data_IF_258013355551
#
_entry.id   IF_258013355551
#
_cell.length_a   1.000
_cell.length_b   1.000
_cell.length_c   1.000
_cell.angle_alpha   90.00
_cell.angle_beta   90.00
_cell.angle_gamma   90.00
#
_symmetry.space_group_name_H-M   'P 1'
#
loop_
_entity.id
_entity.type
_entity.pdbx_description
1 polymer ?
#
# COMPACT_ATOMS: atom_id res chain seq x y z
N UNK A 1 -34.06 -24.13 4.23
CA UNK A 1 -33.62 -23.55 5.26
C UNK A 1 -32.83 -22.52 4.46
N UNK A 2 -33.19 -21.01 4.23
CA UNK A 2 -32.19 -19.96 3.67
C UNK A 2 -31.13 -19.97 4.62
N UNK A 3 -30.42 -19.70 4.12
CA UNK A 3 -28.85 -19.72 4.86
C UNK A 3 -28.65 -17.81 5.30
N UNK A 4 -29.32 -18.44 7.03
CA UNK A 4 -29.41 -16.74 7.59
C UNK A 4 -28.35 -15.69 7.28
N UNK A 5 -26.92 -16.32 7.79
CA UNK A 5 -25.81 -15.02 7.12
C UNK A 5 -26.09 -14.59 5.84
N UNK A 6 -25.82 -15.57 4.54
CA UNK A 6 -26.36 -14.63 3.41
C UNK A 6 -27.77 -13.91 3.16
N UNK A 7 -28.64 -14.14 3.71
CA UNK A 7 -29.50 -13.34 4.05
C UNK A 7 -29.29 -11.87 4.85
N UNK A 8 -28.25 -11.76 5.60
CA UNK A 8 -27.75 -10.91 6.13
C UNK A 8 -26.66 -9.74 5.54
N UNK A 9 -25.78 -10.16 5.01
CA UNK A 9 -25.30 -9.78 4.05
C UNK A 9 -25.96 -8.87 2.59
N UNK A 10 -26.77 -9.63 2.18
CA UNK A 10 -27.48 -9.47 1.07
C UNK A 10 -28.07 -8.18 1.34
N UNK A 11 -28.86 -7.58 2.96
CA UNK A 11 -29.37 -6.89 3.10
C UNK A 11 -28.63 -5.87 3.52
N UNK A 12 -27.57 -6.01 4.29
CA UNK A 12 -26.54 -4.89 5.04
C UNK A 12 -25.88 -4.71 3.14
N UNK A 13 -25.29 -5.08 2.70
CA UNK A 13 -25.21 -4.50 1.57
C UNK A 13 -26.56 -3.78 0.35
N UNK A 14 -27.29 -4.02 0.50
CA UNK A 14 -28.37 -3.12 -0.42
C UNK A 14 -28.98 -2.15 0.91
N UNK A 15 -28.53 -2.04 1.78
CA UNK A 15 -29.15 -1.02 3.17
C UNK A 15 -27.66 -0.33 3.55
N UNK A 16 -26.60 -0.59 3.12
CA UNK A 16 -25.44 0.30 3.73
C UNK A 16 -25.45 1.41 3.92
N UNK A 17 -26.38 2.66 3.07
CA UNK A 17 -26.32 3.98 3.05
C UNK A 17 -27.38 4.28 4.21
N UNK A 18 -28.05 3.56 4.78
CA UNK A 18 -29.10 3.53 5.32
C UNK A 18 -28.45 3.21 6.46
N UNK A 19 -28.16 2.20 6.64
CA UNK A 19 -27.53 2.05 8.30
C UNK A 19 -26.35 2.86 8.74
N UNK A 20 -25.66 3.29 7.78
CA UNK A 20 -24.85 4.38 8.03
C UNK A 20 -25.18 5.43 8.64
N UNK A 21 -26.30 6.04 7.84
CA UNK A 21 -27.14 7.32 8.15
C UNK A 21 -27.40 7.42 9.63
N UNK A 22 -28.24 6.26 10.03
CA UNK A 22 -28.68 5.73 11.04
C UNK A 22 -27.70 5.57 12.38
N UNK A 23 -26.23 4.99 12.34
CA UNK A 23 -25.28 5.26 12.50
C UNK A 23 -25.33 6.81 13.43
N UNK A 24 -24.35 7.33 12.29
CA UNK A 24 -23.80 8.41 12.80
C UNK A 24 -24.82 9.27 13.76
N UNK A 25 -26.63 9.46 13.66
CA UNK A 25 -27.10 10.11 14.36
C UNK A 25 -28.76 9.68 14.36
N UNK A 26 -29.23 9.25 15.76
CA UNK A 26 -30.59 8.94 15.66
C UNK A 26 -31.73 9.76 14.82
N UNK A 27 -32.28 9.43 14.03
CA UNK A 27 -32.73 10.27 13.05
C UNK A 27 -34.96 9.79 13.02
N UNK A 28 -35.06 11.17 12.43
CA UNK A 28 -37.08 10.87 12.14
C UNK A 28 -36.87 10.31 10.50
N UNK A 29 -37.51 9.93 10.28
CA UNK A 29 -37.75 9.21 8.60
C UNK A 29 -37.92 10.18 7.94
N UNK A 30 -38.26 11.57 8.21
CA UNK A 30 -38.36 12.68 6.95
C UNK A 30 -36.47 12.81 6.96
N UNK A 31 -35.91 13.31 8.02
CA UNK A 31 -34.51 13.05 7.92
C UNK A 31 -34.15 12.53 6.93
N UNK A 32 -34.04 11.41 7.27
CA UNK A 32 -33.71 10.11 6.07
C UNK A 32 -33.81 10.14 4.82
N UNK A 33 -35.25 10.14 4.61
CA UNK A 33 -35.85 10.88 3.27
C UNK A 33 -34.63 12.02 2.06
N UNK A 34 -35.32 13.02 3.42
CA UNK A 34 -34.22 14.45 3.34
C UNK A 34 -32.48 14.21 2.73
N UNK A 35 -32.20 13.57 3.63
CA UNK A 35 -30.41 13.63 3.92
C UNK A 35 -30.24 12.94 2.57
N UNK A 36 -30.91 11.35 2.27
CA UNK A 36 -30.51 10.33 1.38
C UNK A 36 -30.96 10.58 -0.12
N UNK A 37 -31.70 11.54 -0.19
CA UNK A 37 -32.53 11.82 -1.42
C UNK A 37 -33.10 10.88 -2.45
N UNK A 38 -34.11 9.89 -1.24
CA UNK A 38 -34.84 8.81 -2.08
C UNK A 38 -36.47 8.91 -1.28
N UNK A 39 -36.62 7.75 -2.24
CA UNK A 39 -38.44 7.62 -1.92
C UNK A 39 -38.70 7.30 -0.56
N UNK A 40 -40.08 7.97 -0.30
CA UNK A 40 -40.42 7.20 1.52
C UNK A 40 -40.41 5.58 1.60
N UNK A 41 -41.19 5.53 0.11
CA UNK A 41 -41.23 4.02 0.14
C UNK A 41 -39.62 2.93 0.07
N UNK A 42 -38.52 3.73 -0.43
CA UNK A 42 -37.34 3.05 -0.27
C UNK A 42 -37.03 2.86 1.36
N UNK A 43 -36.94 4.09 2.38
CA UNK A 43 -36.63 4.29 3.43
C UNK A 43 -37.53 3.10 4.37
N UNK A 44 -38.95 3.11 3.98
CA UNK A 44 -39.68 2.62 4.81
C UNK A 44 -39.35 1.10 4.80
N UNK A 45 -38.78 0.34 3.77
CA UNK A 45 -38.25 -1.12 3.12
C UNK A 45 -37.25 -1.14 3.88
N UNK A 46 -36.91 0.08 3.60
CA UNK A 46 -35.07 -0.11 4.12
C UNK A 46 -35.12 -0.44 5.29
N UNK A 47 -35.95 0.44 6.44
CA UNK A 47 -36.33 -0.07 7.94
C UNK A 47 -36.82 -0.64 8.35
N UNK A 48 -37.76 -1.13 7.26
CA UNK A 48 -38.52 -2.73 7.71
C UNK A 48 -37.27 -4.02 7.51
N UNK A 49 -36.39 -3.79 6.96
CA UNK A 49 -35.68 -4.67 6.78
C UNK A 49 -34.37 -4.87 7.89
N UNK A 50 -34.15 -3.97 8.11
CA UNK A 50 -32.91 -3.21 9.24
C UNK A 50 -33.50 -3.71 10.94
N UNK A 51 -35.01 -3.54 10.76
CA UNK A 51 -35.73 -3.90 11.95
C UNK A 51 -35.84 -5.73 12.38
N UNK A 52 -36.29 -5.87 10.86
CA UNK A 52 -36.55 -7.46 10.85
C UNK A 52 -34.93 -7.88 11.22
N UNK A 53 -34.16 -7.61 11.06
CA UNK A 53 -32.68 -8.15 11.42
C UNK A 53 -32.64 -8.11 13.06
N UNK A 54 -32.99 -6.65 13.66
CA UNK A 54 -32.70 -6.51 15.29
C UNK A 54 -31.93 -5.36 14.69
N UNK A 55 -31.76 -4.60 14.21
CA UNK A 55 -30.04 -3.77 13.73
C UNK A 55 -31.05 -2.26 13.77
N UNK A 56 -32.11 -1.79 13.89
CA UNK A 56 -32.85 -0.75 14.06
C UNK A 56 -33.54 -0.90 14.97
N UNK A 57 -34.16 -0.26 15.70
CA UNK A 57 -35.16 0.03 16.73
C UNK A 57 -35.24 1.69 16.71
N UNK A 58 -37.27 1.60 16.72
CA UNK A 58 -37.75 3.16 16.73
C UNK A 58 -38.14 3.01 18.32
N UNK A 59 -37.52 3.91 19.18
CA UNK A 59 -38.52 5.17 20.35
C UNK A 59 -38.46 6.12 20.31
N UNK A 60 -39.31 7.04 20.59
CA UNK A 60 -39.49 8.06 20.99
C UNK A 60 -39.57 8.98 19.30
N UNK A 61 -39.71 8.53 18.51
CA UNK A 61 -40.05 9.72 17.32
C UNK A 61 -38.46 9.08 16.79
N UNK A 62 -37.97 8.47 16.72
CA UNK A 62 -36.39 8.16 15.80
C UNK A 62 -35.66 7.08 15.72
N UNK A 63 -35.29 6.94 14.78
CA UNK A 63 -34.62 5.31 14.53
C UNK A 63 -33.40 5.53 14.79
N UNK A 64 -32.93 4.17 15.35
CA UNK A 64 -31.32 4.22 16.15
C UNK A 64 -31.10 3.07 15.83
N UNK A 65 -29.61 2.52 15.57
CA UNK A 65 -28.95 1.31 15.81
C UNK A 65 -28.87 0.35 17.33
N UNK A 66 -29.67 -0.68 17.78
CA UNK A 66 -29.43 -1.28 19.00
C UNK A 66 -27.89 -1.94 18.69
N UNK A 67 -27.63 -2.40 19.75
CA UNK A 67 -26.20 -2.59 20.59
C UNK A 67 -25.58 -3.35 19.43
N UNK A 68 -26.39 -4.40 19.15
CA UNK A 68 -26.27 -5.32 18.21
C UNK A 68 -26.29 -5.05 16.49
N UNK A 69 -27.31 -4.07 16.37
CA UNK A 69 -26.54 -3.08 14.63
C UNK A 69 -25.64 -2.20 14.94
N UNK A 70 -24.94 -1.50 15.85
CA UNK A 70 -23.56 -0.81 15.99
C UNK A 70 -22.55 -2.23 15.88
N UNK A 71 -22.83 -3.23 16.47
CA UNK A 71 -21.68 -3.98 16.36
C UNK A 71 -21.99 -4.57 15.13
N UNK A 72 -22.70 -5.13 14.25
CA UNK A 72 -22.71 -5.97 12.93
C UNK A 72 -22.72 -4.61 12.12
N UNK A 73 -22.80 -2.95 12.44
CA UNK A 73 -22.44 -1.97 11.13
C UNK A 73 -20.98 -1.96 11.33
N UNK A 74 -19.98 -2.14 12.56
CA UNK A 74 -18.97 -1.78 12.62
C UNK A 74 -17.83 -2.91 11.75
N UNK A 75 -18.56 -4.35 11.62
CA UNK A 75 -18.11 -5.47 11.69
C UNK A 75 -18.15 -5.35 9.80
N UNK A 76 -19.66 -4.90 9.32
CA UNK A 76 -19.25 -4.83 7.96
C UNK A 76 -19.03 -3.72 7.10
N UNK A 77 -18.67 -2.46 8.00
CA UNK A 77 -17.25 -1.68 7.26
C UNK A 77 -16.14 -2.29 7.21
N UNK A 78 -15.78 -2.67 8.27
CA UNK A 78 -14.54 -2.51 8.36
C UNK A 78 -14.26 -4.13 7.16
N UNK A 79 -15.23 -4.65 7.10
CA UNK A 79 -15.55 -5.68 5.96
C UNK A 79 -15.16 -5.13 4.89
N UNK A 80 -16.17 -4.33 4.46
CA UNK A 80 -16.25 -3.78 3.24
C UNK A 80 -14.77 -2.78 2.76
N UNK A 81 -14.39 -2.30 3.93
CA UNK A 81 -12.95 -1.63 3.77
C UNK A 81 -12.10 -2.49 3.36
N UNK A 82 -11.95 -3.70 3.97
CA UNK A 82 -10.68 -4.63 4.07
C UNK A 82 -10.76 -5.17 2.47
N UNK A 83 -11.75 -5.35 2.12
CA UNK A 83 -12.20 -6.44 0.97
C UNK A 83 -11.27 -4.92 -0.45
N UNK A 84 -12.15 -3.73 -0.23
CA UNK A 84 -11.80 -2.69 -1.16
C UNK A 84 -10.32 -2.43 -0.66
N UNK A 85 -9.04 -2.29 0.43
CA UNK A 85 -7.82 -2.39 0.04
C UNK A 85 -7.24 -3.71 -0.73
N UNK A 86 -7.32 -4.93 -0.10
CA UNK A 86 -7.29 -5.75 -0.55
C UNK A 86 -7.35 -5.92 -2.42
N UNK A 87 -8.33 -5.46 -2.88
CA UNK A 87 -8.84 -5.37 -4.14
C UNK A 87 -7.70 -4.42 -4.94
N UNK A 88 -8.03 -3.41 -4.26
CA UNK A 88 -6.78 -2.23 -4.58
C UNK A 88 -5.44 -2.55 -4.96
N UNK A 89 -4.79 -3.21 -3.79
CA UNK A 89 -3.32 -3.69 -4.09
C UNK A 89 -3.43 -5.08 -4.55
N UNK A 90 -4.20 -6.15 -5.57
CA UNK A 90 -4.17 -7.09 -5.64
C UNK A 90 -3.15 -7.15 -7.23
N UNK A 91 -2.71 -5.91 -7.56
CA UNK A 91 -2.51 -6.06 -8.67
C UNK A 91 -0.70 -6.17 -8.03
N UNK A 92 -0.31 -5.37 -6.98
CA UNK A 92 0.68 -5.65 -6.21
C UNK A 92 1.22 -7.08 -6.00
N UNK A 93 -0.16 -7.54 -4.85
CA UNK A 93 -0.32 -8.70 -4.67
C UNK A 93 0.11 -10.23 -4.92
N UNK A 94 -0.22 -9.83 -6.14
CA UNK A 94 0.24 -10.92 -7.69
C UNK A 94 1.73 -11.50 -7.66
N UNK A 95 2.36 -9.84 -7.71
CA UNK A 95 4.10 -10.12 -7.49
C UNK A 95 4.88 -10.29 -6.14
N UNK A 96 3.67 -10.24 -4.86
CA UNK A 96 4.73 -10.18 -3.74
C UNK A 96 4.53 -11.63 -2.97
N UNK A 97 5.25 -12.36 -2.33
CA UNK A 97 5.24 -13.11 -1.33
C UNK A 97 5.04 -12.60 0.14
N UNK A 98 3.55 -13.06 0.78
CA UNK A 98 2.89 -12.67 1.88
C UNK A 98 3.73 -13.23 2.91
N UNK A 99 4.57 -14.37 2.37
CA UNK A 99 5.82 -13.98 4.13
C UNK A 99 6.44 -13.48 4.03
N UNK A 100 7.05 -12.43 2.55
CA UNK A 100 7.68 -11.45 2.59
C UNK A 100 7.27 -10.69 2.84
N UNK A 101 6.50 -9.97 2.14
CA UNK A 101 5.31 -8.94 3.10
C UNK A 101 4.51 -9.03 3.90
N UNK A 102 5.04 -9.11 5.02
CA UNK A 102 3.56 -9.32 6.27
C UNK A 102 3.75 -8.20 7.08
N UNK A 103 2.65 -6.56 6.03
CA UNK A 103 2.38 -6.11 7.01
C UNK A 103 0.95 -6.29 6.64
N UNK A 104 0.26 -5.91 7.69
CA UNK A 104 -1.47 -6.04 8.13
C UNK A 104 -2.00 -4.91 6.19
N UNK A 105 -2.71 -5.39 5.56
CA UNK A 105 -3.32 -4.73 4.46
C UNK A 105 -3.89 -3.58 4.86
N UNK A 106 -5.09 -3.60 6.19
CA UNK A 106 -5.78 -2.87 6.51
C UNK A 106 -4.85 -1.33 6.50
N UNK A 107 -3.92 -1.20 6.98
CA UNK A 107 -2.80 -0.11 6.96
C UNK A 107 -2.56 0.26 5.92
N UNK A 108 -2.51 -0.18 4.97
CA UNK A 108 -2.35 0.66 3.62
C UNK A 108 -3.68 1.19 2.72
N UNK A 109 -5.04 1.50 3.51
CA UNK A 109 -5.87 2.30 2.71
C UNK A 109 -5.84 3.16 1.95
N UNK A 110 -4.60 3.96 1.97
CA UNK A 110 -3.99 5.54 1.75
C UNK A 110 -3.08 4.73 0.65
N UNK A 111 -2.72 3.65 0.67
CA UNK A 111 -1.30 3.12 -0.36
C UNK A 111 -1.75 3.39 -1.69
N UNK A 112 -0.84 3.87 -2.67
CA UNK A 112 -1.00 4.06 -4.15
C UNK A 112 -0.23 2.87 -4.55
N UNK A 113 -0.94 2.34 -5.77
CA UNK A 113 -0.39 0.71 -6.53
C UNK A 113 0.18 1.71 -7.80
N UNK A 114 1.02 1.59 -8.46
CA UNK A 114 1.44 1.91 -10.05
C UNK A 114 1.61 0.49 -10.36
N UNK A 115 1.47 0.23 -11.76
CA UNK A 115 1.49 -0.67 -12.67
C UNK A 115 1.96 -0.43 -13.59
N UNK A 116 3.21 -1.45 -14.29
CA UNK A 116 3.53 -0.86 -15.66
C UNK A 116 2.29 -1.81 -16.58
N UNK A 117 2.39 -0.88 -17.38
CA UNK A 117 1.15 -2.04 -18.56
C UNK A 117 1.72 -1.67 -20.20
N UNK A 118 0.83 -2.31 -21.17
CA UNK A 118 1.27 -2.45 -22.73
C UNK A 118 1.39 -0.56 -23.31
N UNK A 119 0.82 0.24 -22.67
CA UNK A 119 0.63 1.45 -22.81
C UNK A 119 1.80 2.19 -21.85
N UNK A 120 2.21 2.20 -21.19
CA UNK A 120 3.01 2.58 -20.36
C UNK A 120 3.71 2.00 -19.45
N UNK A 121 4.74 1.51 -19.78
CA UNK A 121 6.00 0.06 -19.20
C UNK A 121 6.96 1.24 -18.03
N UNK A 122 6.67 2.54 -18.41
CA UNK A 122 7.75 3.31 -17.69
C UNK A 122 7.05 4.31 -16.56
N UNK A 123 5.66 4.11 -16.17
CA UNK A 123 5.23 4.69 -15.23
C UNK A 123 5.30 4.37 -13.83
N UNK A 124 5.49 3.13 -13.21
CA UNK A 124 5.84 3.34 -12.05
C UNK A 124 7.54 3.69 -11.93
N UNK A 125 8.53 3.08 -12.89
CA UNK A 125 9.68 3.82 -13.14
C UNK A 125 9.44 5.51 -12.64
N UNK A 126 8.62 6.15 -13.62
CA UNK A 126 8.55 7.76 -13.39
C UNK A 126 8.33 8.41 -12.07
N UNK A 127 7.22 7.55 -11.97
CA UNK A 127 6.94 7.81 -10.18
C UNK A 127 8.35 7.48 -9.05
N UNK A 128 9.02 6.46 -8.95
CA UNK A 128 9.90 6.11 -8.55
C UNK A 128 11.19 7.58 -8.58
N UNK A 129 11.59 7.92 -9.75
CA UNK A 129 12.43 8.85 -9.98
C UNK A 129 11.74 9.89 -9.20
N UNK A 130 10.29 10.54 -9.88
CA UNK A 130 9.95 11.38 -8.96
C UNK A 130 10.63 11.51 -7.60
N UNK A 131 9.90 10.40 -6.46
CA UNK A 131 10.15 10.43 -5.26
C UNK A 131 12.15 10.78 -4.88
N UNK A 132 12.54 10.17 -5.55
CA UNK A 132 14.22 9.96 -5.38
C UNK A 132 15.00 11.55 -5.59
N UNK A 133 14.37 11.75 -6.76
CA UNK A 133 14.51 13.49 -6.79
C UNK A 133 14.08 14.78 -5.75
N UNK A 134 13.34 14.28 -5.28
CA UNK A 134 12.82 14.97 -3.92
C UNK A 134 13.22 14.87 -2.17
N UNK A 135 14.29 13.62 -2.55
CA UNK A 135 14.63 13.47 -1.48
C UNK A 135 15.60 13.70 -0.78
N UNK A 136 16.24 13.64 -0.14
CA UNK A 136 17.95 14.11 0.66
C UNK A 136 18.83 13.21 1.05
N UNK A 137 18.00 11.92 2.09
CA UNK A 137 18.28 10.83 2.56
C UNK A 137 17.84 9.39 2.13
N UNK A 138 18.01 8.28 1.25
CA UNK A 138 17.20 7.34 0.69
C UNK A 138 18.09 6.24 0.98
N UNK A 139 17.43 5.21 1.47
CA UNK A 139 18.30 3.68 2.06
C UNK A 139 17.43 2.48 1.03
N UNK A 140 17.99 1.48 0.86
CA UNK A 140 17.13 0.85 -0.36
C UNK A 140 17.79 -0.39 -0.62
N UNK A 141 16.61 -1.74 -0.47
CA UNK A 141 16.99 -2.91 -1.00
C UNK A 141 16.74 -2.78 -2.23
N UNK A 142 17.93 -3.62 -3.08
CA UNK A 142 17.80 -3.49 -4.13
C UNK A 142 18.04 -4.99 -4.63
N UNK A 143 16.67 -5.70 -5.53
CA UNK A 143 17.07 -6.94 -6.13
C UNK A 143 17.81 -7.13 -6.89
N UNK A 144 17.61 -5.77 -8.06
CA UNK A 144 18.41 -6.13 -9.16
C UNK A 144 18.61 -4.49 -9.81
N UNK A 145 19.94 -4.49 -10.63
CA UNK A 145 20.58 -3.04 -11.07
C UNK A 145 20.10 -3.04 -12.79
N UNK A 146 20.01 -1.94 -13.45
CA UNK A 146 19.86 -1.76 -14.80
C UNK A 146 20.56 -0.01 -15.07
N UNK A 147 21.30 -0.21 -16.10
CA UNK A 147 21.90 0.97 -16.62
C UNK A 147 20.93 2.22 -16.43
N UNK A 148 20.30 2.01 -16.91
CA UNK A 148 18.77 4.05 -16.98
C UNK A 148 18.92 4.25 -15.75
N UNK A 149 18.21 3.28 -14.89
CA UNK A 149 17.73 3.46 -13.38
C UNK A 149 19.27 3.84 -12.17
N UNK A 150 20.48 3.19 -12.71
CA UNK A 150 21.32 4.13 -11.64
C UNK A 150 22.03 5.76 -12.67
N UNK A 151 21.84 5.55 -13.78
CA UNK A 151 22.43 7.05 -13.98
C UNK A 151 21.18 8.22 -14.30
N UNK A 152 20.29 7.51 -13.79
CA UNK A 152 19.21 8.52 -13.28
C UNK A 152 19.29 8.72 -11.44
N UNK A 153 19.81 7.74 -10.71
CA UNK A 153 20.29 7.98 -9.31
C UNK A 153 21.23 8.41 -9.28
N UNK A 154 22.32 8.40 -10.12
CA UNK A 154 23.69 8.78 -10.24
C UNK A 154 23.40 10.68 -10.27
N UNK A 155 22.41 11.41 -11.35
CA UNK A 155 21.84 12.48 -11.54
C UNK A 155 21.35 13.15 -10.15
N UNK A 156 20.62 12.51 -9.46
CA UNK A 156 20.39 12.75 -8.38
C UNK A 156 21.02 13.07 -7.17
N UNK A 157 22.05 12.09 -6.89
CA UNK A 157 23.33 12.03 -5.79
C UNK A 157 24.17 13.62 -6.47
N UNK A 158 24.12 13.91 -7.57
CA UNK A 158 25.24 15.01 -8.22
C UNK A 158 24.27 16.16 -8.02
N UNK A 159 23.11 16.67 -8.11
CA UNK A 159 22.39 17.79 -8.19
C UNK A 159 21.81 18.12 -7.00
N UNK A 160 21.45 17.28 -6.41
CA UNK A 160 20.48 17.43 -5.11
C UNK A 160 21.12 17.33 -3.94
N UNK A 161 22.54 16.69 -3.98
CA UNK A 161 23.56 16.02 -2.84
C UNK A 161 22.76 15.12 -1.89
N UNK A 162 22.19 14.64 -2.63
CA UNK A 162 21.38 13.15 -2.09
C UNK A 162 22.80 11.74 -1.75
N UNK A 163 22.53 11.74 -0.04
CA UNK A 163 23.04 10.16 0.18
C UNK A 163 22.20 9.09 -0.26
N UNK A 164 23.06 8.11 -0.35
CA UNK A 164 22.29 6.38 -0.70
C UNK A 164 22.72 5.86 0.34
N UNK A 165 22.17 4.91 1.17
CA UNK A 165 22.87 3.40 1.35
C UNK A 165 21.60 2.38 0.93
N UNK A 166 22.58 1.47 0.35
CA UNK A 166 21.64 0.52 -0.73
C UNK A 166 22.84 -0.79 -0.05
N UNK A 167 21.20 -2.19 -0.16
CA UNK A 167 21.67 -3.34 0.46
C UNK A 167 21.47 -4.01 -0.65
N UNK A 168 22.86 -4.91 -1.28
CA UNK A 168 22.47 -5.60 -2.81
C UNK A 168 22.92 -6.78 -2.61
N UNK A 169 22.59 -7.90 -3.15
CA UNK A 169 23.27 -9.18 -3.12
C UNK A 169 24.51 -9.23 -3.52
N UNK A 170 25.26 -10.56 -3.32
CA UNK A 170 26.62 -10.59 -4.24
C UNK A 170 26.37 -10.49 -5.59
N UNK A 171 25.77 -11.38 -6.40
CA UNK A 171 25.53 -11.22 -7.33
C UNK A 171 25.33 -9.98 -8.71
N UNK A 172 24.62 -8.83 -7.42
CA UNK A 172 23.95 -7.20 -7.80
C UNK A 172 25.05 -6.71 -7.86
N UNK A 173 26.01 -6.99 -6.79
CA UNK A 173 27.46 -6.16 -6.51
C UNK A 173 28.24 -6.74 -7.53
N UNK A 174 28.34 -7.77 -8.23
CA UNK A 174 29.48 -7.86 -9.15
C UNK A 174 28.95 -7.44 -10.35
N UNK A 175 27.47 -7.54 -10.81
CA UNK A 175 26.56 -6.53 -11.85
C UNK A 175 27.07 -5.18 -11.42
N UNK A 176 27.03 -4.89 -10.95
CA UNK A 176 27.62 -3.13 -10.55
C UNK A 176 28.83 -2.67 -10.93
N UNK A 177 30.01 -3.45 -10.58
CA UNK A 177 31.16 -3.95 -10.56
C UNK A 177 31.65 -3.87 -12.40
N UNK A 178 30.94 -4.43 -12.94
CA UNK A 178 30.96 -4.71 -14.59
C UNK A 178 30.30 -4.45 -15.46
N UNK A 179 30.67 -4.10 -16.42
CA UNK A 179 30.47 -3.69 -17.48
C UNK A 179 29.02 -3.87 -18.00
N UNK A 180 27.91 -2.58 -18.54
CA UNK A 180 28.12 -1.61 -18.79
C UNK A 180 28.30 -0.77 -17.45
N UNK A 181 28.52 -1.45 -16.53
CA UNK A 181 27.43 -0.15 -15.26
C UNK A 181 28.41 -0.10 -14.48
N UNK A 182 29.87 -0.59 -14.11
CA UNK A 182 31.13 -0.13 -13.70
C UNK A 182 31.53 1.31 -13.59
N UNK A 183 31.53 2.29 -14.73
CA UNK A 183 31.96 3.73 -14.93
C UNK A 183 30.79 4.33 -14.18
N UNK A 184 29.87 3.99 -14.22
CA UNK A 184 28.83 5.24 -12.77
C UNK A 184 28.77 4.14 -12.26
N UNK A 185 29.08 3.81 -11.56
CA UNK A 185 29.16 2.72 -10.21
C UNK A 185 30.31 3.39 -9.18
N UNK A 186 31.65 3.30 -10.04
CA UNK A 186 32.63 4.38 -9.66
C UNK A 186 32.27 5.65 -9.18
N UNK A 187 32.19 6.30 -10.53
CA UNK A 187 31.02 7.84 -10.84
C UNK A 187 30.05 7.69 -9.15
N UNK A 188 29.56 7.17 -8.70
CA UNK A 188 28.53 7.29 -7.72
C UNK A 188 29.55 6.90 -6.62
N UNK A 189 30.03 6.10 -6.40
CA UNK A 189 31.26 5.79 -5.13
C UNK A 189 31.87 7.08 -4.86
N UNK A 190 32.59 8.05 -5.80
CA UNK A 190 33.67 8.85 -5.46
C UNK A 190 32.69 10.30 -4.95
N UNK A 191 31.70 10.33 -4.98
CA UNK A 191 30.58 11.43 -4.69
C UNK A 191 30.86 11.64 -3.24
N UNK A 192 30.91 9.75 -2.53
CA UNK A 192 31.36 9.69 -0.96
C UNK A 192 30.00 9.85 -0.54
N UNK A 193 28.66 9.85 -1.32
CA UNK A 193 27.39 9.60 -0.92
C UNK A 193 26.64 8.56 -1.13
N UNK A 194 27.58 7.95 -1.56
CA UNK A 194 27.19 6.24 -1.73
C UNK A 194 27.80 4.84 -1.07
N UNK A 195 26.68 4.59 -0.08
CA UNK A 195 26.90 3.60 0.64
C UNK A 195 26.36 2.17 0.61
N UNK A 196 27.56 0.96 0.05
CA UNK A 196 26.73 0.27 -0.84
C UNK A 196 27.45 -1.50 0.40
N UNK A 197 26.15 -1.98 1.07
CA UNK A 197 26.57 -3.04 1.81
C UNK A 197 26.40 -4.65 1.12
N UNK A 198 27.34 -5.63 0.91
CA UNK A 198 26.89 -6.88 0.44
C UNK A 198 26.08 -7.35 1.14
N UNK A 199 25.68 -8.58 1.08
CA UNK A 199 24.52 -9.50 1.46
C UNK A 199 24.63 -10.97 0.71
N UNK A 200 24.93 -12.11 1.60
CA UNK A 200 24.65 -13.40 0.73
C UNK A 200 23.41 -13.77 0.79
N UNK A 201 22.49 -13.71 1.36
CA UNK A 201 21.23 -13.74 1.33
C UNK A 201 20.25 -12.98 -0.22
N UNK A 202 19.20 -13.73 -0.93
CA UNK A 202 19.15 -12.80 -1.69
C UNK A 202 17.98 -11.75 -1.32
N UNK A 203 17.74 -11.04 -2.40
CA UNK A 203 16.55 -9.60 -1.93
C UNK A 203 15.68 -9.86 -3.19
N UNK A 204 14.67 -10.26 -2.72
CA UNK A 204 13.29 -10.35 -3.59
C UNK A 204 13.24 -9.60 -4.30
N UNK A 205 12.59 -8.49 -3.94
CA UNK A 205 11.73 -7.48 -3.76
C UNK A 205 12.64 -5.96 -3.34
N UNK A 206 12.44 -5.04 -4.45
CA UNK A 206 12.95 -3.64 -3.73
C UNK A 206 12.20 -2.89 -2.63
N UNK A 207 13.04 -2.57 -1.88
CA UNK A 207 12.34 -1.99 -1.08
C UNK A 207 13.15 -0.10 -1.36
N UNK A 208 12.66 0.71 -0.75
CA UNK A 208 12.87 1.98 -0.75
C UNK A 208 12.59 3.05 0.43
N UNK A 209 13.27 3.65 1.07
CA UNK A 209 12.77 4.01 2.49
C UNK A 209 13.13 5.71 2.33
N UNK A 210 12.32 6.43 2.13
CA UNK A 210 12.02 7.77 1.60
C UNK A 210 11.59 8.56 3.16
N UNK A 211 12.66 8.91 4.10
CA UNK A 211 11.79 9.48 5.23
C UNK A 211 10.89 8.79 5.99
N UNK A 212 9.72 9.16 5.29
CA UNK A 212 8.24 8.66 6.02
C UNK A 212 7.49 8.06 5.28
N UNK A 213 8.04 8.17 3.99
CA UNK A 213 7.76 7.32 2.61
C UNK A 213 8.23 5.87 2.34
N UNK A 214 7.34 4.94 2.50
CA UNK A 214 8.16 3.64 1.55
C UNK A 214 7.72 3.38 0.48
N UNK A 215 8.79 2.79 -0.67
CA UNK A 215 8.04 1.89 -2.08
C UNK A 215 8.70 0.46 -1.62
N UNK A 216 7.67 -0.51 -2.23
CA UNK A 216 7.98 -1.56 -1.93
C UNK A 216 7.39 -1.93 -3.84
N UNK A 217 8.62 -2.66 -4.66
CA UNK A 217 8.30 -3.37 -5.52
C UNK A 217 8.76 -4.65 -6.13
N UNK A 218 8.37 -5.13 -7.12
CA UNK A 218 8.82 -6.25 -7.61
C UNK A 218 9.72 -5.70 -8.92
N UNK A 219 10.99 -5.87 -9.03
CA UNK A 219 11.65 -5.30 -10.04
C UNK A 219 11.38 -6.53 -11.55
N UNK A 220 10.84 -6.04 -12.36
CA UNK A 220 11.12 -6.75 -13.56
C UNK A 220 12.57 -7.05 -14.42
N UNK A 221 12.23 -6.70 -15.91
CA UNK A 221 13.50 -7.36 -16.39
C UNK A 221 14.73 -5.66 -16.58
N UNK A 222 15.29 -5.60 -16.30
CA UNK A 222 16.62 -4.72 -16.21
C UNK A 222 16.27 -4.20 -15.34
N UNK A 223 15.53 -4.05 -13.77
CA UNK A 223 15.79 -3.09 -12.84
C UNK A 223 14.23 -2.27 -12.53
N UNK A 224 13.62 -2.36 -13.84
CA UNK A 224 12.33 -1.45 -13.61
C UNK A 224 11.24 -2.72 -13.07
N UNK A 225 10.11 -1.77 -12.37
CA UNK A 225 9.49 -2.76 -11.54
C UNK A 225 8.22 -2.75 -11.71
N UNK A 226 7.79 -4.11 -12.23
CA UNK A 226 6.10 -4.34 -12.59
C UNK A 226 4.93 -4.00 -11.75
N UNK A 227 5.34 -3.25 -10.65
CA UNK A 227 4.41 -2.30 -9.99
C UNK A 227 4.97 -2.45 -8.56
N UNK A 228 4.62 -0.82 -8.32
CA UNK A 228 5.09 -0.45 -7.23
C UNK A 228 4.23 0.24 -6.65
N UNK A 229 4.30 -0.06 -5.36
CA UNK A 229 3.69 0.64 -3.96
C UNK A 229 4.02 1.39 -3.32
N UNK A 230 3.53 2.81 -3.34
CA UNK A 230 3.87 3.81 -2.19
C UNK A 230 2.96 4.17 -0.78
N UNK A 231 3.74 4.07 0.11
CA UNK A 231 2.79 4.34 1.43
C UNK A 231 3.32 5.35 2.34
N UNK A 232 2.99 6.04 3.11
CA UNK A 232 3.33 6.40 4.53
C UNK A 232 2.67 6.00 6.25
N UNK A 233 2.22 4.89 5.44
CA UNK A 233 1.46 3.97 7.04
C UNK A 233 2.44 3.92 7.66
N UNK A 234 2.70 4.43 9.08
CA UNK A 234 3.39 4.24 9.90
C UNK A 234 3.84 2.88 10.31
N UNK A 235 2.74 1.70 10.00
CA UNK A 235 3.16 0.34 10.28
C UNK A 235 4.12 -0.18 9.37
N UNK A 236 3.88 0.52 7.77
CA UNK A 236 4.51 -0.03 6.60
C UNK A 236 6.46 0.74 6.50
N UNK A 237 6.29 1.51 7.13
CA UNK A 237 7.33 2.41 7.52
C UNK A 237 8.24 1.94 8.45
N UNK A 238 7.72 1.49 9.59
CA UNK A 238 8.42 0.46 10.67
C UNK A 238 9.13 -0.76 10.33
N UNK A 239 7.72 -1.60 9.44
CA UNK A 239 8.32 -2.85 8.64
C UNK A 239 9.50 -2.80 7.48
N UNK A 240 9.27 -1.46 7.13
CA UNK A 240 10.66 -1.62 5.70
C UNK A 240 11.91 -1.33 6.54
N UNK A 241 11.79 -0.49 7.89
CA UNK A 241 13.41 -0.04 8.41
C UNK A 241 13.51 -1.38 9.23
N UNK A 242 12.88 -2.21 9.94
CA UNK A 242 13.32 -3.65 10.64
C UNK A 242 13.47 -4.65 9.21
N UNK A 243 13.03 -4.20 8.68
CA UNK A 243 13.26 -5.53 7.20
C UNK A 243 14.85 -5.07 6.57
N UNK A 244 15.12 -3.95 6.44
CA UNK A 244 16.21 -3.16 5.87
C UNK A 244 17.17 -3.39 6.83
N UNK A 245 17.02 -2.85 8.04
CA UNK A 245 18.28 -3.50 9.51
C UNK A 245 18.90 -4.90 9.86
N UNK A 246 17.81 -5.95 9.64
CA UNK A 246 17.88 -7.26 9.46
C UNK A 246 18.85 -7.92 8.34
N UNK A 247 18.71 -7.07 7.09
CA UNK A 247 19.47 -7.31 6.08
C UNK A 247 20.61 -6.62 6.10
N UNK A 248 20.93 -5.22 6.67
CA UNK A 248 22.14 -5.05 7.38
C UNK A 248 22.95 -5.40 8.30
N UNK A 249 22.44 -5.85 9.11
CA UNK A 249 22.90 -6.61 10.05
C UNK A 249 23.85 -7.76 9.73
N UNK A 250 23.52 -8.56 8.44
CA UNK A 250 23.93 -9.64 7.60
C UNK A 250 24.71 -9.42 6.49
N UNK A 251 24.85 -8.26 6.46
CA UNK A 251 25.96 -7.87 5.24
C UNK A 251 26.90 -7.13 5.70
N UNK A 252 28.25 -6.89 4.80
CA UNK A 252 29.12 -6.21 4.89
C UNK A 252 29.59 -5.71 3.90
N UNK A 253 30.33 -3.90 4.31
CA UNK A 253 30.22 -2.83 3.49
C UNK A 253 30.82 -3.43 2.28
N UNK A 254 30.37 -2.71 1.01
CA UNK A 254 31.21 -2.98 0.05
C UNK A 254 32.59 -2.59 0.11
N UNK A 255 33.86 -3.20 -0.10
CA UNK A 255 34.98 -2.84 0.10
C UNK A 255 35.20 -2.50 -0.98
N UNK A 256 35.90 -1.44 -1.91
CA UNK A 256 36.53 -1.02 -3.10
C UNK A 256 38.06 -1.31 -2.94
#
# INVERSE_FOLDING_TARGET
MKNTETDIIDILNRRSVLLESISKYPARKRTLVDELDTSRSTIDRGIRDLETLGLVKYESGLYSLTSVGQFIETIFFDFQESVTVATNLAPFLEWMDPEWFDVNLSSLRDAQVFVADSNDSFGPWDWHAGTVRTTQLYRALLPSVGREPMEIKYRTIVENESELDVIVSHETAEKLQSEPLVDVFEDMLETGRVTVYVCDEPIPYYIGIFDNVVQVGCCGNHGIPHTLLETSAPECVTWAENKFNSYQTRSELLSY
#
